data_IF_986860530494
#
_entry.id   IF_986860530494
#
_cell.length_a   1.000
_cell.length_b   1.000
_cell.length_c   1.000
_cell.angle_alpha   90.00
_cell.angle_beta   90.00
_cell.angle_gamma   90.00
#
_symmetry.space_group_name_H-M   'P 1'
#
loop_
_entity.id
_entity.type
_entity.pdbx_description
1 polymer ?
#
# COMPACT_ATOMS: atom_id res chain seq x y z
N UNK A 1 -41.60 0.25 -21.98
CA UNK A 1 -40.04 1.18 -22.66
C UNK A 1 -39.49 -0.12 -22.40
N UNK A 2 -38.32 -0.65 -23.08
CA UNK A 2 -37.78 -2.17 -22.67
C UNK A 2 -36.55 -1.33 -21.42
N UNK A 3 -36.30 -2.75 -20.57
CA UNK A 3 -35.82 -2.67 -19.53
C UNK A 3 -33.93 -2.53 -20.18
N UNK A 4 -33.25 -1.36 -19.79
CA UNK A 4 -31.90 -1.12 -20.53
C UNK A 4 -31.20 -2.57 -19.63
N UNK A 5 -30.35 -3.29 -20.21
CA UNK A 5 -29.55 -4.46 -19.55
C UNK A 5 -28.35 -4.16 -19.95
N UNK A 6 -27.27 -4.17 -18.70
CA UNK A 6 -25.74 -4.11 -19.46
C UNK A 6 -25.26 -5.47 -18.82
N UNK A 7 -24.20 -6.14 -20.05
CA UNK A 7 -23.61 -7.18 -20.51
C UNK A 7 -22.08 -7.10 -19.42
N UNK A 8 -21.85 -8.21 -19.15
CA UNK A 8 -20.84 -7.93 -18.41
C UNK A 8 -19.51 -9.40 -19.10
N UNK A 9 -18.78 -9.08 -19.42
CA UNK A 9 -18.14 -9.91 -20.39
C UNK A 9 -17.04 -9.81 -19.48
N UNK A 10 -16.50 -11.40 -18.54
CA UNK A 10 -15.36 -11.52 -17.82
C UNK A 10 -14.24 -12.38 -18.74
N UNK A 11 -14.56 -13.07 -19.10
CA UNK A 11 -14.03 -14.00 -20.01
C UNK A 11 -14.52 -14.00 -21.25
N UNK A 12 -13.66 -13.59 -22.66
CA UNK A 12 -14.57 -13.42 -23.93
C UNK A 12 -13.36 -12.64 -24.48
N UNK A 13 -13.18 -12.49 -26.38
CA UNK A 13 -12.49 -11.98 -26.95
C UNK A 13 -11.92 -9.76 -26.22
N UNK A 14 -13.07 -9.52 -25.92
CA UNK A 14 -12.83 -8.59 -25.14
C UNK A 14 -13.54 -8.10 -24.20
N UNK A 15 -13.30 -8.39 -22.68
CA UNK A 15 -13.10 -7.81 -21.50
C UNK A 15 -14.14 -7.20 -21.19
N UNK A 16 -15.28 -6.64 -20.65
CA UNK A 16 -15.90 -4.99 -20.53
C UNK A 16 -17.33 -4.91 -20.37
N UNK A 17 -18.02 -4.28 -20.12
CA UNK A 17 -19.55 -3.58 -19.93
C UNK A 17 -20.15 -3.06 -21.51
N UNK A 18 -21.07 -3.95 -21.69
CA UNK A 18 -21.55 -4.05 -23.54
C UNK A 18 -23.53 -3.79 -23.05
N UNK A 19 -23.68 -2.20 -23.32
CA UNK A 19 -25.20 -2.08 -23.06
C UNK A 19 -26.10 -2.93 -24.58
N UNK A 20 -25.65 -3.86 -25.06
CA UNK A 20 -26.39 -4.64 -26.48
C UNK A 20 -25.41 -5.76 -26.41
N UNK A 21 -26.99 -6.90 -26.70
CA UNK A 21 -26.66 -8.11 -26.40
C UNK A 21 -25.81 -8.38 -27.73
N UNK A 22 -26.19 -7.52 -28.39
CA UNK A 22 -25.07 -7.87 -30.20
C UNK A 22 -23.66 -7.37 -29.63
N UNK A 23 -23.28 -6.53 -29.54
CA UNK A 23 -21.67 -6.25 -28.69
C UNK A 23 -20.97 -7.46 -27.72
N UNK A 24 -22.02 -7.52 -26.55
CA UNK A 24 -21.84 -8.96 -26.46
C UNK A 24 -21.27 -9.94 -26.43
N UNK A 25 -22.35 -10.27 -27.61
CA UNK A 25 -22.28 -11.57 -28.40
C UNK A 25 -20.97 -11.83 -29.19
N UNK A 26 -20.86 -10.65 -29.74
CA UNK A 26 -19.47 -10.56 -30.33
C UNK A 26 -18.14 -11.37 -29.75
N UNK A 27 -17.90 -11.24 -28.21
CA UNK A 27 -17.00 -11.16 -27.44
C UNK A 27 -16.85 -12.53 -27.06
N UNK A 28 -18.28 -13.09 -27.01
CA UNK A 28 -18.40 -14.20 -26.04
C UNK A 28 -18.46 -15.58 -27.33
N UNK A 29 -19.40 -15.23 -28.12
CA UNK A 29 -19.55 -16.36 -29.76
C UNK A 29 -18.72 -17.08 -30.00
N UNK A 30 -18.34 -18.29 -30.24
CA UNK A 30 -17.37 -19.49 -30.12
C UNK A 30 -15.81 -18.99 -29.76
N UNK A 31 -15.84 -18.50 -28.10
CA UNK A 31 -14.30 -18.34 -27.47
C UNK A 31 -14.78 -18.84 -26.30
N UNK A 32 -13.79 -19.85 -26.51
CA UNK A 32 -13.56 -20.90 -25.02
C UNK A 32 -13.53 -20.66 -23.62
N UNK A 33 -14.48 -21.56 -23.11
CA UNK A 33 -14.72 -21.01 -21.65
C UNK A 33 -15.14 -19.48 -21.57
N UNK A 34 -16.23 -19.07 -22.50
CA UNK A 34 -16.10 -17.14 -22.68
C UNK A 34 -17.22 -17.25 -20.93
N UNK A 35 -17.54 -16.32 -20.05
CA UNK A 35 -17.73 -16.10 -18.75
C UNK A 35 -18.65 -14.36 -19.26
N UNK A 36 -19.80 -14.51 -19.48
CA UNK A 36 -20.60 -13.51 -19.30
C UNK A 36 -21.62 -13.24 -18.42
N UNK A 37 -22.22 -12.53 -17.96
CA UNK A 37 -23.38 -12.19 -17.57
C UNK A 37 -24.23 -10.93 -17.28
N UNK A 38 -25.77 -10.97 -17.81
CA UNK A 38 -26.46 -9.78 -17.71
C UNK A 38 -26.90 -9.04 -16.43
N UNK A 39 -27.11 -7.88 -16.45
CA UNK A 39 -27.23 -7.17 -14.94
C UNK A 39 -28.56 -6.28 -15.47
N UNK A 40 -29.17 -5.82 -14.34
CA UNK A 40 -30.16 -4.12 -14.42
C UNK A 40 -29.52 -3.29 -14.35
N UNK A 41 -28.65 -2.99 -14.00
CA UNK A 41 -27.35 -1.81 -12.85
C UNK A 41 -26.04 -2.09 -14.05
N UNK A 42 -25.54 -1.12 -13.99
CA UNK A 42 -24.37 -1.08 -14.09
C UNK A 42 -23.13 -1.15 -13.19
N UNK A 43 -23.42 -1.03 -12.26
CA UNK A 43 -22.82 -1.14 -11.11
C UNK A 43 -22.79 -2.72 -10.60
N UNK A 44 -23.72 -3.68 -10.88
CA UNK A 44 -24.15 -5.31 -10.79
C UNK A 44 -22.93 -5.95 -12.54
N UNK A 45 -23.08 -4.96 -13.21
CA UNK A 45 -22.09 -5.26 -14.43
C UNK A 45 -20.81 -5.32 -13.84
N UNK A 46 -20.35 -3.99 -13.00
CA UNK A 46 -18.90 -3.86 -13.14
C UNK A 46 -18.35 -5.15 -11.66
N UNK A 47 -19.94 -5.19 -10.56
CA UNK A 47 -18.93 -5.72 -9.95
C UNK A 47 -19.01 -7.70 -10.15
N UNK A 48 -19.35 -7.94 -11.36
CA UNK A 48 -19.16 -9.46 -11.97
C UNK A 48 -17.69 -9.24 -13.15
N UNK A 49 -17.59 -8.39 -13.06
CA UNK A 49 -16.22 -8.04 -14.30
C UNK A 49 -15.09 -8.63 -13.21
N UNK A 50 -15.73 -8.57 -11.74
CA UNK A 50 -14.01 -8.76 -11.04
C UNK A 50 -13.60 -6.89 -10.43
N UNK A 51 -14.14 -6.06 -10.16
CA UNK A 51 -12.53 -5.31 -9.90
C UNK A 51 -11.85 -5.40 -8.98
N UNK A 52 -10.53 -6.29 -9.58
CA UNK A 52 -9.52 -6.35 -8.67
C UNK A 52 -8.76 -5.27 -9.15
N UNK A 53 -9.10 -4.06 -9.71
CA UNK A 53 -8.64 -2.65 -9.22
C UNK A 53 -9.77 -2.35 -8.16
N UNK A 54 -9.54 -3.30 -6.80
CA UNK A 54 -9.63 -2.36 -5.63
C UNK A 54 -8.00 -1.88 -5.85
N UNK A 55 -7.86 -0.88 -6.27
CA UNK A 55 -6.98 0.20 -5.82
C UNK A 55 -7.87 0.85 -4.84
N UNK A 56 -7.88 -0.02 -3.51
CA UNK A 56 -7.90 0.38 -2.65
C UNK A 56 -6.73 2.23 -2.64
N UNK A 57 -7.78 2.94 -3.02
CA UNK A 57 -7.58 4.49 -2.65
C UNK A 57 -7.87 4.41 -1.06
N UNK A 58 -7.02 3.63 0.00
CA UNK A 58 -7.20 3.92 1.15
C UNK A 58 -7.33 5.45 0.86
N UNK A 59 -8.58 5.95 1.50
CA UNK A 59 -8.66 7.48 1.18
C UNK A 59 -8.43 7.77 3.26
N UNK A 60 -7.41 7.39 3.21
CA UNK A 60 -6.52 7.64 4.97
C UNK A 60 -6.56 9.32 4.58
N UNK A 61 -6.48 9.91 5.64
CA UNK A 61 -6.39 11.61 5.63
C UNK A 61 -4.54 11.66 5.33
N UNK A 62 -3.87 11.02 5.66
CA UNK A 62 -2.01 10.50 5.50
C UNK A 62 -2.22 9.41 4.76
N UNK A 63 -1.36 9.55 3.73
CA UNK A 63 -0.60 8.39 3.36
C UNK A 63 0.75 8.17 3.21
N UNK A 64 1.76 7.33 3.44
CA UNK A 64 3.44 7.45 3.39
C UNK A 64 4.14 6.37 2.83
N UNK A 65 4.50 6.57 2.35
CA UNK A 65 5.96 5.18 1.15
C UNK A 65 6.80 5.42 2.37
N UNK A 66 6.81 4.47 2.76
CA UNK A 66 8.33 4.33 3.85
C UNK A 66 9.22 2.91 3.11
N UNK A 67 10.88 3.28 2.66
CA UNK A 67 11.39 2.40 2.46
C UNK A 67 12.86 2.55 3.37
N UNK A 68 13.62 1.67 3.30
CA UNK A 68 14.79 1.63 4.41
C UNK A 68 16.47 1.17 3.50
N UNK A 69 17.25 1.93 3.88
CA UNK A 69 18.24 1.90 3.59
C UNK A 69 19.62 1.43 3.99
N UNK A 70 20.32 0.62 4.29
CA UNK A 70 21.48 -0.10 4.89
C UNK A 70 23.06 0.29 4.09
N UNK A 71 23.94 1.04 4.28
CA UNK A 71 25.36 0.64 4.28
C UNK A 71 26.13 -0.29 4.85
N UNK A 72 26.45 -0.71 4.05
CA UNK A 72 27.45 -2.04 4.85
C UNK A 72 28.75 -1.76 4.94
N UNK A 73 29.26 -0.79 4.47
CA UNK A 73 30.57 -0.13 4.92
C UNK A 73 30.84 0.72 6.05
N UNK A 74 29.78 1.26 6.20
CA UNK A 74 29.28 2.16 7.60
C UNK A 74 28.64 1.55 8.66
N UNK A 75 27.88 0.46 8.40
CA UNK A 75 27.33 -0.34 9.15
C UNK A 75 26.12 0.74 10.11
N UNK A 76 25.91 1.71 8.61
CA UNK A 76 25.19 2.63 9.47
C UNK A 76 23.34 2.29 8.22
N UNK A 77 21.97 2.82 8.76
CA UNK A 77 20.88 2.72 8.36
C UNK A 77 19.95 3.88 8.20
N UNK A 78 19.07 3.77 7.31
CA UNK A 78 18.49 4.82 7.35
C UNK A 78 17.27 4.68 6.39
N UNK A 79 16.33 5.35 6.74
CA UNK A 79 15.13 5.29 6.03
C UNK A 79 14.21 6.88 4.79
N UNK A 80 13.60 6.19 3.92
CA UNK A 80 13.11 7.30 3.40
C UNK A 80 11.61 7.67 3.15
N UNK A 81 11.32 8.27 3.78
CA UNK A 81 9.70 8.60 3.57
C UNK A 81 9.00 9.33 2.72
N UNK A 82 7.72 9.47 1.65
CA UNK A 82 7.25 10.06 1.19
C UNK A 82 6.03 10.32 1.43
N UNK A 83 5.51 11.44 2.36
CA UNK A 83 4.02 11.59 2.94
C UNK A 83 3.28 12.27 2.11
N UNK A 84 2.08 11.90 2.71
CA UNK A 84 1.43 12.69 1.73
C UNK A 84 -0.03 12.97 2.77
N UNK A 85 -1.01 14.45 3.08
CA UNK A 85 -1.65 14.94 3.80
C UNK A 85 -2.13 15.95 3.46
N UNK A 86 -3.62 15.91 2.83
CA UNK A 86 -4.17 16.86 2.48
C UNK A 86 -3.97 17.60 1.13
N UNK A 87 -3.56 16.78 0.27
CA UNK A 87 -2.45 16.95 -0.97
C UNK A 87 -1.77 17.45 -0.87
N UNK A 88 -0.97 17.99 0.39
CA UNK A 88 0.88 18.13 0.18
C UNK A 88 0.97 16.86 0.25
N UNK A 89 2.52 17.24 -0.33
CA UNK A 89 3.35 15.90 -0.28
C UNK A 89 4.71 16.67 0.15
N UNK A 90 5.11 15.87 1.46
CA UNK A 90 6.41 16.16 2.11
C UNK A 90 7.33 14.91 1.90
N UNK A 91 8.48 15.01 1.83
CA UNK A 91 9.31 13.92 1.64
C UNK A 91 10.38 14.15 2.72
N UNK A 92 10.34 13.10 3.81
CA UNK A 92 11.34 12.99 4.84
C UNK A 92 12.61 11.92 4.70
N UNK A 93 14.06 12.08 4.94
CA UNK A 93 15.01 11.01 5.31
C UNK A 93 15.62 11.34 7.20
N UNK A 94 15.34 9.91 7.26
CA UNK A 94 16.15 10.17 8.21
C UNK A 94 17.42 9.08 8.70
N UNK A 95 18.72 9.12 8.94
CA UNK A 95 19.46 8.35 9.68
C UNK A 95 19.32 7.56 10.86
N UNK A 96 19.41 6.15 11.66
CA UNK A 96 19.14 5.54 12.89
C UNK A 96 20.13 5.38 12.80
N UNK A 97 20.50 5.59 14.20
CA UNK A 97 21.64 6.20 15.10
C UNK A 97 21.37 4.93 16.18
N UNK A 98 20.45 3.48 16.13
CA UNK A 98 20.18 2.56 17.18
C UNK A 98 21.06 1.81 16.81
N UNK A 99 22.03 1.34 17.45
CA UNK A 99 22.91 0.24 17.11
C UNK A 99 22.30 -1.20 17.32
N UNK A 100 21.21 -1.58 17.90
CA UNK A 100 20.55 -2.86 17.92
C UNK A 100 19.65 -2.87 16.97
N UNK A 101 19.06 -1.73 16.56
CA UNK A 101 18.26 -2.08 15.04
C UNK A 101 19.42 -2.43 13.66
N UNK A 102 20.48 -1.48 13.95
CA UNK A 102 21.29 -1.41 12.84
C UNK A 102 21.73 -3.05 12.30
N UNK A 103 21.58 -3.48 13.73
CA UNK A 103 21.80 -5.30 13.12
C UNK A 103 20.56 -5.75 12.10
N UNK A 104 19.59 -5.51 11.76
CA UNK A 104 18.37 -5.19 10.86
C UNK A 104 18.69 -4.88 9.59
N UNK A 105 19.48 -4.66 9.48
CA UNK A 105 19.65 -3.56 8.28
C UNK A 105 18.63 -3.01 7.49
N UNK A 106 18.64 -3.30 5.98
CA UNK A 106 17.37 -2.42 5.61
C UNK A 106 16.00 -2.77 6.56
N UNK A 107 15.86 -3.76 7.41
CA UNK A 107 14.50 -3.37 7.36
C UNK A 107 14.79 -2.80 9.43
N UNK A 108 15.93 -2.47 9.40
CA UNK A 108 15.67 -1.31 10.50
C UNK A 108 15.31 0.42 10.35
N UNK A 109 15.49 0.69 8.76
CA UNK A 109 15.35 1.29 8.10
C UNK A 109 13.68 1.35 7.78
N UNK A 110 12.90 0.37 7.46
CA UNK A 110 11.74 0.28 7.10
C UNK A 110 10.94 0.85 8.55
N UNK A 111 11.17 0.05 9.72
CA UNK A 111 10.94 0.43 10.72
C UNK A 111 10.84 1.75 11.14
N UNK A 112 11.82 2.38 11.30
CA UNK A 112 12.28 3.70 11.37
C UNK A 112 11.60 4.85 10.36
N UNK A 113 11.08 4.02 9.34
CA UNK A 113 10.42 5.31 8.40
C UNK A 113 8.99 4.86 8.69
N UNK A 114 8.89 3.58 8.83
CA UNK A 114 7.03 3.76 9.61
C UNK A 114 6.99 4.14 11.18
N UNK A 115 7.34 4.52 11.73
CA UNK A 115 7.69 5.31 13.01
C UNK A 115 7.63 6.55 12.61
N UNK A 116 8.18 7.22 12.20
CA UNK A 116 8.61 8.78 10.94
C UNK A 116 7.05 8.70 10.75
N UNK A 117 6.53 7.86 10.04
CA UNK A 117 5.45 8.32 8.53
C UNK A 117 4.20 8.35 10.15
N UNK A 118 4.69 7.54 10.88
CA UNK A 118 3.25 7.60 12.76
C UNK A 118 3.10 8.95 13.12
N UNK A 119 4.70 9.47 13.19
CA UNK A 119 4.62 10.58 13.94
C UNK A 119 4.53 11.83 13.14
N UNK A 120 4.44 11.73 11.77
CA UNK A 120 3.90 12.82 11.01
C UNK A 120 2.56 12.99 11.04
N UNK A 121 2.09 11.81 11.16
CA UNK A 121 0.80 11.59 10.71
C UNK A 121 0.17 12.56 12.08
N UNK A 122 0.65 11.99 13.32
CA UNK A 122 0.01 12.47 14.54
C UNK A 122 0.65 14.09 14.80
N UNK A 123 1.64 14.26 14.36
CA UNK A 123 1.94 16.04 14.24
C UNK A 123 1.00 16.55 13.27
N UNK A 124 0.71 16.37 12.39
CA UNK A 124 -0.60 16.85 11.29
C UNK A 124 -1.73 17.01 11.96
N UNK A 125 -2.14 15.87 13.01
CA UNK A 125 -3.25 15.78 13.45
C UNK A 125 -4.52 14.55 12.18
N UNK A 126 -3.62 14.11 11.63
CA UNK A 126 -4.34 13.08 10.80
C UNK A 126 -5.15 11.77 11.09
N UNK A 127 -6.59 11.88 11.30
CA UNK A 127 -7.14 10.66 12.19
C UNK A 127 -7.16 9.19 11.58
N UNK A 128 -6.26 9.52 10.24
CA UNK A 128 -5.66 7.82 9.68
C UNK A 128 -4.91 7.93 8.59
N UNK A 129 -4.15 7.19 8.84
CA UNK A 129 -2.61 6.74 8.34
C UNK A 129 -2.37 5.67 7.68
N UNK A 130 -2.60 5.68 6.12
CA UNK A 130 -1.66 4.28 5.12
C UNK A 130 -0.61 4.32 5.21
N UNK A 131 0.43 3.21 5.69
CA UNK A 131 1.45 3.58 5.54
C UNK A 131 1.67 2.25 4.20
N UNK A 132 2.54 2.50 3.32
CA UNK A 132 3.05 1.87 2.40
C UNK A 132 4.26 1.22 2.26
N UNK A 133 4.33 -0.51 2.20
CA UNK A 133 5.55 -0.83 2.63
C UNK A 133 5.86 -2.01 1.50
N UNK A 134 7.30 -2.63 1.46
CA UNK A 134 7.51 -3.45 1.21
C UNK A 134 7.92 -4.98 1.67
N UNK A 135 8.12 -4.57 2.59
CA UNK A 135 8.40 -5.92 3.75
C UNK A 135 7.23 -5.98 4.49
N UNK A 136 6.73 -7.30 4.83
CA UNK A 136 5.04 -7.51 5.69
C UNK A 136 5.24 -7.73 6.73
N UNK A 137 6.52 -7.78 7.26
CA UNK A 137 7.49 -7.92 9.17
C UNK A 137 6.85 -6.74 9.42
N UNK A 138 6.73 -5.24 8.84
CA UNK A 138 6.09 -4.24 9.44
C UNK A 138 4.75 -4.42 9.95
N UNK A 139 4.14 -4.68 9.17
CA UNK A 139 2.25 -4.46 9.63
C UNK A 139 2.60 -5.84 10.41
N UNK A 140 2.90 -7.72 10.42
CA UNK A 140 2.50 -8.43 11.25
C UNK A 140 3.20 -8.32 12.51
N UNK A 141 4.44 -7.23 13.13
CA UNK A 141 4.45 -7.35 14.27
C UNK A 141 3.45 -6.23 15.11
N UNK A 142 3.09 -5.36 14.56
CA UNK A 142 2.35 -4.78 14.65
C UNK A 142 0.90 -5.29 15.21
N UNK A 143 0.38 -5.55 14.37
CA UNK A 143 -1.09 -6.92 14.03
C UNK A 143 -0.89 -8.04 15.14
N UNK A 144 0.12 -8.19 16.04
CA UNK A 144 0.79 -9.50 16.69
C UNK A 144 0.99 -10.71 15.96
N UNK A 145 0.65 -10.97 14.32
CA UNK A 145 0.54 -12.11 13.86
C UNK A 145 1.76 -12.64 13.63
N UNK A 146 3.08 -11.77 13.99
CA UNK A 146 4.89 -12.38 14.42
C UNK A 146 5.05 -11.68 15.84
N UNK A 147 6.05 -12.72 16.07
CA UNK A 147 6.29 -12.32 17.57
C UNK A 147 7.51 -11.14 17.65
N UNK A 148 7.59 -10.09 18.33
CA UNK A 148 8.87 -9.40 18.59
C UNK A 148 9.77 -9.74 19.68
N UNK A 149 11.15 -10.97 18.78
CA UNK A 149 11.97 -11.25 19.47
C UNK A 149 13.29 -10.37 20.27
N UNK A 150 13.11 -9.06 19.63
CA UNK A 150 14.15 -8.40 19.61
C UNK A 150 13.75 -7.03 20.39
N UNK A 151 14.62 -6.43 20.89
CA UNK A 151 14.19 -4.45 21.74
C UNK A 151 13.53 -3.69 20.80
N UNK A 152 14.31 -3.13 19.44
CA UNK A 152 13.93 -2.65 18.39
C UNK A 152 11.87 -3.08 17.69
N UNK A 153 12.14 -4.41 17.86
CA UNK A 153 10.78 -4.97 17.09
C UNK A 153 9.85 -4.58 18.20
N UNK A 154 9.96 -5.03 19.72
CA UNK A 154 9.07 -4.47 20.76
C UNK A 154 8.70 -3.01 20.79
N UNK A 155 9.85 -2.22 21.09
CA UNK A 155 9.78 -0.67 20.69
C UNK A 155 8.87 -0.27 19.64
N UNK A 156 9.00 -0.91 18.73
CA UNK A 156 8.10 -0.72 17.42
C UNK A 156 6.65 -1.04 17.78
N UNK A 157 6.07 -1.81 18.39
CA UNK A 157 5.15 -2.78 18.64
C UNK A 157 4.24 -1.59 19.42
N UNK A 158 4.90 -1.40 20.71
CA UNK A 158 4.36 -0.47 21.99
C UNK A 158 4.35 0.94 21.20
N UNK A 159 5.55 1.62 20.96
CA UNK A 159 5.03 2.94 19.74
C UNK A 159 3.49 2.94 18.95
N UNK A 160 3.35 1.71 17.96
CA UNK A 160 2.02 1.74 17.24
C UNK A 160 1.30 1.60 18.01
N UNK A 161 1.22 0.79 19.58
CA UNK A 161 -0.10 0.19 20.71
C UNK A 161 -0.19 1.72 21.20
N UNK A 162 0.17 2.81 21.34
CA UNK A 162 0.39 3.75 22.12
C UNK A 162 0.14 4.60 21.43
N UNK A 163 -0.28 4.83 19.39
CA UNK A 163 -0.72 5.97 19.05
C UNK A 163 -2.25 4.91 18.22
N UNK A 164 -2.64 3.92 18.61
CA UNK A 164 -3.82 2.77 18.42
C UNK A 164 -5.20 3.45 18.56
N UNK A 165 -5.11 4.13 20.36
CA UNK A 165 -6.20 5.29 20.57
C UNK A 165 -6.66 6.54 20.12
N UNK A 166 -5.40 6.98 18.87
CA UNK A 166 -4.94 8.58 18.49
C UNK A 166 -5.35 8.63 16.83
N UNK A 167 -4.72 7.47 16.16
CA UNK A 167 -4.38 7.65 15.14
C UNK A 167 -4.66 6.24 14.57
N UNK A 168 -5.64 5.96 13.53
CA UNK A 168 -6.22 4.51 13.12
C UNK A 168 -4.93 4.44 11.44
N UNK A 169 -3.93 3.37 11.73
CA UNK A 169 -2.92 2.91 11.09
C UNK A 169 -3.25 1.26 9.70
N UNK A 170 -3.32 1.67 9.16
CA UNK A 170 -3.50 0.84 7.79
C UNK A 170 -2.15 0.86 7.24
N UNK A 171 -2.17 -0.49 7.27
CA UNK A 171 -0.60 -1.18 6.33
C UNK A 171 -1.04 -1.43 4.81
N UNK A 172 -0.24 -0.97 4.11
CA UNK A 172 -0.32 -1.55 2.54
C UNK A 172 1.28 -1.99 2.12
N UNK A 173 0.61 -3.81 1.68
CA UNK A 173 1.73 -4.29 1.39
C UNK A 173 2.19 -3.84 -0.47
N UNK A 174 2.93 -3.24 -0.93
CA UNK A 174 3.53 -3.17 -2.20
C UNK A 174 4.34 -4.05 -2.66
N UNK A 175 5.04 -4.31 -3.99
CA UNK A 175 5.84 -5.24 -4.76
C UNK A 175 7.01 -4.31 -4.77
N UNK A 176 8.43 -4.15 -3.76
CA UNK A 176 9.31 -3.65 -4.19
C UNK A 176 9.71 -3.56 -6.03
N UNK A 177 9.84 -2.47 -6.20
CA UNK A 177 10.34 -2.68 -7.81
C UNK A 177 8.99 -2.51 -8.66
N UNK A 178 7.93 -2.47 -7.91
CA UNK A 178 6.83 -2.39 -8.95
C UNK A 178 6.65 -1.47 -9.82
N UNK A 179 7.46 -0.61 -9.92
CA UNK A 179 7.01 0.79 -10.90
C UNK A 179 6.42 1.82 -10.45
N UNK A 180 6.18 2.10 -8.93
CA UNK A 180 5.64 2.32 -7.77
C UNK A 180 6.13 3.56 -8.08
N UNK A 181 6.09 5.04 -8.70
CA UNK A 181 7.24 6.33 -8.58
C UNK A 181 7.13 6.86 -6.97
N UNK A 182 6.29 6.93 -6.12
CA UNK A 182 6.68 7.57 -4.90
C UNK A 182 7.56 5.81 -3.85
N UNK A 183 7.48 4.62 -4.40
CA UNK A 183 7.79 3.79 -3.77
C UNK A 183 9.59 4.29 -3.97
N UNK A 184 9.77 3.86 -4.99
CA UNK A 184 11.12 4.25 -5.95
C UNK A 184 11.67 5.72 -5.61
N UNK A 185 11.00 6.68 -4.63
CA UNK A 185 11.35 7.64 -4.70
C UNK A 185 11.72 7.65 -2.84
N UNK A 186 11.20 6.75 -2.36
CA UNK A 186 11.25 6.00 -0.58
C UNK A 186 12.88 5.77 -0.81
N UNK A 187 12.93 4.99 -1.41
CA UNK A 187 14.32 4.05 -1.49
C UNK A 187 15.63 4.98 -2.00
N UNK A 188 15.20 6.31 -2.93
CA UNK A 188 16.34 6.83 -3.49
C UNK A 188 16.29 7.79 -2.33
N UNK A 189 15.29 8.70 -1.46
CA UNK A 189 15.67 9.29 -0.28
C UNK A 189 15.84 8.48 0.54
N UNK A 190 16.13 7.16 1.27
CA UNK A 190 16.96 5.87 1.85
C UNK A 190 18.23 6.34 1.86
N UNK A 191 18.51 5.44 0.55
CA UNK A 191 20.19 5.85 -0.01
C UNK A 191 20.88 7.21 0.07
N UNK A 192 19.90 8.34 -0.34
CA UNK A 192 20.84 9.44 -0.20
C UNK A 192 21.15 10.07 0.87
N UNK A 193 20.73 9.71 2.23
CA UNK A 193 20.75 9.90 3.74
C UNK A 193 21.99 9.01 4.20
N UNK A 194 22.28 8.06 3.27
CA UNK A 194 23.47 6.95 3.89
C UNK A 194 24.96 6.86 2.77
N UNK A 195 24.92 7.18 1.57
CA UNK A 195 25.79 7.44 0.42
C UNK A 195 25.82 8.74 0.11
#
# INVERSE_FOLDING_TARGET
MAKKKYYAVRAGRTPGIYTSWDACKAQVDGFANASFKSFPTKEEAEAFLGNNTKENKIEDEALAYVDGSYNVKTGEYSCGVVFFFEGEKTEYCEKGTDSELAAMRNVAGEILGAQVAMKMAVEQGAESLTIVHDYQGIASWCTGEWKTNKEGTKAYKAYFDSLKDKLIIHFQKVKGHSGDEYNDLADELAKSAIF
#
